data_IF_169810607937
#
_entry.id   IF_169810607937
#
_cell.length_a   1.000
_cell.length_b   1.000
_cell.length_c   1.000
_cell.angle_alpha   90.00
_cell.angle_beta   90.00
_cell.angle_gamma   90.00
#
_symmetry.space_group_name_H-M   'P 1'
#
loop_
_entity.id
_entity.type
_entity.pdbx_description
1 polymer ?
#
# COMPACT_ATOMS: atom_id res chain seq x y z
N UNK A 1 -16.12 -9.85 6.31
CA UNK A 1 -15.99 -10.68 4.63
C UNK A 1 -15.32 -10.62 3.99
N UNK A 2 -15.27 -11.40 2.86
CA UNK A 2 -14.37 -11.84 1.78
C UNK A 2 -14.49 -10.54 0.62
N UNK A 3 -15.84 -10.09 0.40
CA UNK A 3 -15.89 -9.32 -0.35
C UNK A 3 -15.01 -8.04 0.04
N UNK A 4 -14.82 -7.72 1.00
CA UNK A 4 -14.45 -6.25 1.52
C UNK A 4 -13.00 -6.21 1.73
N UNK A 5 -12.61 -7.44 1.76
CA UNK A 5 -10.76 -7.40 2.22
C UNK A 5 -10.09 -6.38 1.39
N UNK A 6 -10.04 -6.92 0.12
CA UNK A 6 -9.24 -5.63 -0.66
C UNK A 6 -9.56 -4.57 -0.37
N UNK A 7 -10.43 -3.74 -0.25
CA UNK A 7 -11.03 -2.30 0.43
C UNK A 7 -10.25 -2.20 1.73
N UNK A 8 -10.51 -2.87 2.57
CA UNK A 8 -9.42 -2.87 3.79
C UNK A 8 -8.29 -2.66 3.80
N UNK A 9 -8.07 -3.84 3.16
CA UNK A 9 -6.18 -4.00 2.65
C UNK A 9 -5.80 -2.43 1.90
N UNK A 10 -6.27 -1.80 0.79
CA UNK A 10 -6.20 -0.68 0.30
C UNK A 10 -5.98 0.55 1.46
N UNK A 11 -7.27 0.79 1.90
CA UNK A 11 -7.23 1.52 3.35
C UNK A 11 -6.09 1.18 4.32
N UNK A 12 -5.56 -0.15 4.65
CA UNK A 12 -4.53 -0.36 5.81
C UNK A 12 -2.73 0.13 4.49
N UNK A 13 -2.91 -0.37 3.43
CA UNK A 13 -1.78 0.37 2.19
C UNK A 13 -1.73 1.89 2.49
N UNK A 14 -2.92 2.62 2.33
CA UNK A 14 -3.04 3.92 2.29
C UNK A 14 -2.03 4.66 3.26
N UNK A 15 -1.44 4.12 4.34
CA UNK A 15 -0.74 4.73 5.86
C UNK A 15 0.72 4.53 4.87
N UNK A 16 1.12 3.49 4.25
CA UNK A 16 2.62 3.69 4.00
C UNK A 16 2.46 4.81 2.89
N UNK A 17 1.43 5.31 1.80
CA UNK A 17 1.08 6.40 1.20
C UNK A 17 1.90 7.55 1.82
N UNK A 18 0.35 7.78 2.96
CA UNK A 18 0.81 8.82 3.83
C UNK A 18 2.18 9.49 4.15
N UNK A 19 3.10 8.31 4.86
CA UNK A 19 4.27 8.01 4.45
C UNK A 19 5.15 8.48 4.19
N UNK A 20 5.30 8.25 2.92
CA UNK A 20 5.74 7.86 1.74
C UNK A 20 5.70 9.89 1.36
N UNK A 21 4.55 10.29 1.34
CA UNK A 21 4.34 11.84 1.24
C UNK A 21 4.52 13.00 2.39
N UNK A 22 5.07 12.06 3.32
CA UNK A 22 5.31 13.12 4.77
C UNK A 22 6.85 13.19 5.14
N UNK A 23 7.24 12.20 4.89
CA UNK A 23 8.76 11.61 5.16
C UNK A 23 9.83 12.61 4.37
N UNK A 24 9.19 12.94 3.04
CA UNK A 24 10.95 13.97 1.81
C UNK A 24 10.11 15.31 2.49
N UNK A 25 8.92 15.60 3.04
CA UNK A 25 8.71 16.78 3.65
C UNK A 25 9.33 17.44 5.20
N UNK A 26 9.38 16.01 6.06
CA UNK A 26 9.48 16.62 7.23
C UNK A 26 11.02 15.84 7.61
N UNK A 27 11.55 15.08 7.55
CA UNK A 27 13.08 14.49 7.45
C UNK A 27 13.99 15.54 7.16
N UNK A 28 14.14 16.00 6.09
CA UNK A 28 15.19 17.49 5.50
C UNK A 28 15.09 18.34 6.34
N UNK A 29 13.53 18.77 7.23
CA UNK A 29 13.68 20.08 7.82
C UNK A 29 14.04 19.67 9.71
N UNK A 30 13.92 18.50 9.91
CA UNK A 30 14.72 17.59 11.39
C UNK A 30 15.94 17.86 11.07
N UNK A 31 16.54 17.24 10.13
CA UNK A 31 17.81 16.96 9.86
C UNK A 31 18.62 18.37 10.23
N UNK A 32 18.19 19.20 9.13
CA UNK A 32 18.79 20.95 9.35
C UNK A 32 18.47 21.45 10.79
N UNK A 33 16.91 21.49 11.24
CA UNK A 33 16.99 21.87 12.77
C UNK A 33 17.79 21.17 13.39
N UNK A 34 18.47 20.08 13.80
CA UNK A 34 18.99 19.40 14.93
C UNK A 34 20.76 19.58 14.08
N UNK A 35 20.85 19.79 12.87
CA UNK A 35 22.42 20.57 12.51
C UNK A 35 22.65 21.77 12.69
N UNK A 36 21.22 22.65 12.43
CA UNK A 36 21.60 23.86 13.21
C UNK A 36 21.98 24.34 14.72
N UNK A 37 21.41 23.36 15.81
CA UNK A 37 21.91 23.21 17.34
C UNK A 37 22.88 22.72 17.37
N UNK A 38 23.86 22.20 16.90
CA UNK A 38 24.93 21.18 16.53
C UNK A 38 24.22 19.94 17.10
N UNK A 39 23.44 19.77 17.45
CA UNK A 39 23.23 18.39 17.46
C UNK A 39 23.74 16.92 16.69
N UNK A 40 24.83 16.36 16.67
CA UNK A 40 25.14 15.82 15.48
C UNK A 40 25.26 15.96 14.08
N UNK A 41 25.06 15.17 13.06
CA UNK A 41 24.59 15.63 11.52
C UNK A 41 23.06 16.07 11.22
N UNK A 42 22.90 15.87 12.50
CA UNK A 42 20.88 16.01 12.47
C UNK A 42 20.21 15.16 11.69
N UNK A 43 20.84 14.33 10.99
CA UNK A 43 19.75 12.82 10.47
C UNK A 43 19.38 12.06 11.75
N UNK A 44 20.55 11.73 12.45
CA UNK A 44 20.49 10.77 13.55
C UNK A 44 19.06 11.38 14.46
N UNK A 45 19.12 12.37 14.74
CA UNK A 45 17.62 12.61 15.56
C UNK A 45 16.20 12.31 14.64
N UNK A 46 16.81 12.57 13.35
CA UNK A 46 15.68 12.58 12.95
C UNK A 46 14.78 10.66 12.85
N UNK A 47 15.97 9.74 12.82
CA UNK A 47 15.66 8.63 12.99
C UNK A 47 15.08 8.31 14.70
N UNK A 48 15.38 9.19 15.91
CA UNK A 48 15.37 8.69 17.04
C UNK A 48 13.65 9.93 17.31
N UNK A 49 13.66 10.47 16.21
CA UNK A 49 12.26 11.05 16.72
C UNK A 49 10.98 9.82 15.87
N UNK A 50 11.23 9.63 15.01
CA UNK A 50 10.58 8.81 14.12
C UNK A 50 9.77 7.40 14.69
N UNK A 51 11.46 6.98 14.62
CA UNK A 51 11.45 5.75 16.02
C UNK A 51 10.12 5.82 17.15
N UNK A 52 10.61 6.84 18.24
CA UNK A 52 9.87 6.88 19.17
C UNK A 52 8.32 7.35 19.18
N UNK A 53 8.03 7.94 17.65
CA UNK A 53 6.42 8.19 17.39
C UNK A 53 5.85 6.42 17.26
N UNK A 54 6.96 5.84 16.64
CA UNK A 54 6.14 4.27 16.52
C UNK A 54 5.93 3.43 18.25
N UNK A 55 6.87 4.25 18.77
CA UNK A 55 6.59 3.29 20.25
C UNK A 55 5.01 4.24 20.83
N UNK A 56 4.70 5.36 20.74
CA UNK A 56 3.52 6.35 20.62
C UNK A 56 2.57 5.71 20.23
N UNK A 57 2.09 5.39 19.21
CA UNK A 57 1.60 4.20 18.01
C UNK A 57 1.49 3.38 19.26
N UNK A 58 2.46 2.75 19.39
CA UNK A 58 1.95 1.17 20.22
C UNK A 58 1.88 1.33 21.10
N UNK A 59 1.57 1.82 22.14
CA UNK A 59 1.33 2.58 23.46
C UNK A 59 -0.10 2.58 23.13
N UNK A 60 -0.77 3.75 21.69
CA UNK A 60 -2.00 3.84 21.66
C UNK A 60 -2.60 2.46 21.30
N UNK A 61 -1.92 2.06 20.29
CA UNK A 61 -2.49 0.55 19.87
C UNK A 61 -3.02 -0.72 20.93
N UNK A 62 -2.21 -0.60 22.33
CA UNK A 62 -2.20 -1.50 23.14
C UNK A 62 -3.53 -1.45 24.05
N UNK A 63 -3.77 -0.13 24.16
CA UNK A 63 -4.90 0.26 24.85
C UNK A 63 -6.33 0.56 23.73
N UNK A 64 -6.26 1.04 22.77
CA UNK A 64 -7.59 1.04 21.84
C UNK A 64 -8.13 -0.31 21.01
N UNK A 65 -6.90 -0.87 20.99
CA UNK A 65 -7.10 -2.01 20.22
C UNK A 65 -8.11 -3.18 21.04
N UNK A 66 -9.73 -3.60 20.48
CA UNK A 66 -10.58 -4.60 21.11
C UNK A 66 -10.68 -5.35 19.43
N UNK A 67 -10.96 -6.68 20.00
CA UNK A 67 -11.76 -7.77 19.20
C UNK A 67 -12.83 -7.11 18.96
N UNK A 68 -13.14 -7.39 17.76
CA UNK A 68 -14.87 -7.27 17.34
C UNK A 68 -16.01 -7.78 18.32
N UNK A 69 -15.55 -8.63 18.70
CA UNK A 69 -16.63 -9.14 19.98
C UNK A 69 -16.61 -8.56 21.53
N UNK A 70 -15.59 -7.78 21.17
CA UNK A 70 -15.58 -7.28 22.74
C UNK A 70 -15.10 -6.01 22.92
N UNK A 71 -15.42 -5.09 20.96
CA UNK A 71 -15.71 -3.65 21.22
C UNK A 71 -16.87 -3.06 21.58
N UNK A 72 -17.16 -2.01 22.43
CA UNK A 72 -18.48 -1.70 22.67
C UNK A 72 -19.21 -0.81 21.63
N UNK A 73 -18.97 -0.75 20.59
CA UNK A 73 -18.82 0.54 19.63
C UNK A 73 -19.44 -0.83 18.35
N UNK A 74 -18.91 -2.03 18.00
CA UNK A 74 -19.45 -2.59 17.27
C UNK A 74 -21.09 -2.99 17.53
N UNK A 75 -22.04 -2.81 16.80
CA UNK A 75 -23.44 -3.56 17.09
C UNK A 75 -23.62 -5.02 16.33
N UNK A 76 -24.65 -5.63 17.06
CA UNK A 76 -24.75 -6.80 16.66
C UNK A 76 -25.32 -6.98 15.09
N UNK A 77 -25.52 -6.27 13.78
CA UNK A 77 -25.47 -5.88 12.66
C UNK A 77 -23.96 -6.17 11.99
N UNK A 78 -23.37 -5.31 12.82
CA UNK A 78 -22.06 -5.45 12.13
C UNK A 78 -21.26 -6.23 12.19
N UNK A 79 -21.78 -7.32 13.61
CA UNK A 79 -20.47 -8.26 14.06
C UNK A 79 -20.78 -9.40 13.50
N UNK A 80 -22.87 -9.75 12.78
CA UNK A 80 -22.97 -10.65 11.85
C UNK A 80 -22.79 -10.43 10.42
N UNK A 81 -22.45 -9.00 10.60
CA UNK A 81 -21.99 -8.89 8.47
C UNK A 81 -20.36 -9.20 8.77
N UNK A 82 -19.42 -8.99 9.50
CA UNK A 82 -17.99 -9.43 10.13
C UNK A 82 -17.79 -10.55 9.35
N UNK A 83 -18.82 -11.68 10.31
CA UNK A 83 -18.95 -13.22 10.43
C UNK A 83 -19.68 -14.18 8.96
N UNK A 84 -20.09 -13.01 8.51
CA UNK A 84 -21.26 -13.57 7.35
C UNK A 84 -20.70 -14.77 6.82
N UNK A 85 -19.35 -14.57 6.28
CA UNK A 85 -17.99 -15.51 5.54
C UNK A 85 -17.86 -17.16 6.35
N UNK A 86 -18.59 -16.76 7.90
CA UNK A 86 -18.16 -18.24 8.82
C UNK A 86 -19.51 -18.94 8.04
N UNK A 87 -20.57 -18.49 8.63
CA UNK A 87 -21.67 -19.06 8.41
C UNK A 87 -21.73 -20.37 7.22
N UNK A 88 -21.23 -19.87 6.17
CA UNK A 88 -20.78 -20.36 4.92
C UNK A 88 -20.00 -21.52 5.42
N UNK A 89 -19.39 -21.94 6.16
CA UNK A 89 -18.86 -23.27 6.92
C UNK A 89 -19.41 -24.12 7.46
N UNK A 90 -20.57 -24.18 8.01
CA UNK A 90 -21.48 -24.59 8.55
C UNK A 90 -22.11 -25.74 7.66
N UNK A 91 -22.31 -26.09 6.28
CA UNK A 91 -22.18 -26.68 5.49
C UNK A 91 -20.98 -27.85 5.33
N UNK A 92 -20.00 -27.69 5.45
CA UNK A 92 -18.76 -28.28 5.47
C UNK A 92 -18.13 -28.63 6.95
N UNK A 93 -18.52 -29.99 6.86
CA UNK A 93 -17.93 -30.12 8.18
C UNK A 93 -16.72 -29.95 8.40
N UNK A 94 -16.54 -29.20 9.61
CA UNK A 94 -15.27 -28.40 10.17
C UNK A 94 -13.77 -29.55 9.87
N UNK A 95 -13.23 -29.03 9.00
CA UNK A 95 -11.71 -30.16 8.72
C UNK A 95 -11.04 -29.46 9.96
N UNK A 96 -10.63 -30.73 11.13
CA UNK A 96 -10.23 -30.26 12.44
C UNK A 96 -9.04 -29.15 12.21
N UNK A 97 -9.74 -28.19 12.64
CA UNK A 97 -8.63 -26.92 12.81
C UNK A 97 -7.33 -27.12 13.59
N UNK A 98 -6.87 -28.43 14.43
CA UNK A 98 -5.89 -28.96 14.98
C UNK A 98 -4.62 -29.31 13.68
N UNK A 99 -5.37 -29.80 12.99
CA UNK A 99 -4.54 -30.07 11.95
C UNK A 99 -3.88 -29.15 11.00
N UNK A 100 -4.65 -28.49 10.85
CA UNK A 100 -4.47 -26.84 9.71
C UNK A 100 -3.19 -26.44 10.50
N UNK A 101 -3.35 -25.79 12.13
CA UNK A 101 -2.35 -25.16 12.38
C UNK A 101 -0.81 -25.58 12.10
N UNK A 102 -0.48 -26.79 11.73
CA UNK A 102 0.76 -27.00 12.12
C UNK A 102 1.33 -27.49 10.73
N UNK A 103 1.00 -26.73 10.12
CA UNK A 103 1.88 -26.96 8.41
C UNK A 103 2.86 -26.80 8.81
N UNK A 104 4.00 -27.83 8.53
CA UNK A 104 5.34 -27.27 8.52
C UNK A 104 5.68 -25.73 7.62
N UNK A 105 6.63 -24.95 8.03
CA UNK A 105 7.01 -23.64 6.88
C UNK A 105 7.24 -24.09 5.25
N UNK A 106 8.18 -25.13 5.41
CA UNK A 106 8.84 -26.17 4.19
C UNK A 106 7.89 -26.35 3.22
N UNK A 107 6.01 -27.47 3.76
CA UNK A 107 5.11 -27.46 3.61
C UNK A 107 4.53 -26.27 2.20
N UNK A 108 4.53 -25.55 2.51
CA UNK A 108 4.50 -24.20 1.52
C UNK A 108 4.71 -23.97 0.55
N UNK A 109 6.59 -24.53 0.44
CA UNK A 109 6.92 -24.45 -0.75
C UNK A 109 6.54 -25.52 -1.91
N UNK A 110 6.18 -26.24 -1.50
CA UNK A 110 5.34 -27.24 -2.41
C UNK A 110 4.33 -27.20 -2.92
N UNK A 111 3.61 -26.14 -2.50
CA UNK A 111 2.10 -25.50 -3.34
C UNK A 111 2.61 -24.45 -4.33
N UNK A 112 1.87 -24.83 -5.94
CA UNK A 112 2.14 -23.99 -6.69
C UNK A 112 1.67 -22.37 -6.63
N UNK A 113 0.84 -22.43 -5.96
CA UNK A 113 0.07 -21.37 -5.40
C UNK A 113 0.91 -20.25 -4.61
N UNK A 114 1.68 -20.79 -3.76
CA UNK A 114 2.84 -20.14 -2.87
C UNK A 114 4.19 -19.96 -4.22
N UNK A 115 4.29 -20.13 -4.81
CA UNK A 115 5.42 -19.88 -5.95
C UNK A 115 4.84 -18.56 -6.84
N UNK A 116 3.14 -18.95 -7.08
CA UNK A 116 2.99 -17.65 -7.82
C UNK A 116 2.66 -16.56 -7.20
N UNK A 117 2.19 -16.54 -5.65
CA UNK A 117 2.17 -15.24 -4.87
C UNK A 117 3.60 -14.65 -5.10
N UNK A 118 4.56 -15.64 -4.74
CA UNK A 118 5.76 -15.37 -4.42
C UNK A 118 6.74 -14.89 -5.48
N UNK A 119 6.05 -14.87 -6.88
CA UNK A 119 6.90 -14.43 -8.36
C UNK A 119 6.12 -13.18 -8.82
N UNK A 120 4.58 -13.04 -8.17
CA UNK A 120 4.31 -11.76 -8.81
C UNK A 120 4.34 -11.07 -7.81
N UNK A 121 4.65 -10.88 -5.75
CA UNK A 121 4.95 -10.19 -5.40
C UNK A 121 6.95 -9.35 -5.71
N UNK A 122 7.21 -10.85 -6.11
CA UNK A 122 8.84 -10.05 -6.18
C UNK A 122 9.04 -9.35 -7.67
N UNK A 123 8.58 -9.63 -8.25
CA UNK A 123 8.42 -8.75 -9.64
C UNK A 123 8.12 -7.36 -9.52
N UNK A 124 6.88 -7.29 -9.05
CA UNK A 124 5.53 -6.44 -9.00
C UNK A 124 5.86 -5.12 -7.83
N UNK A 125 7.12 -5.67 -6.46
CA UNK A 125 6.65 -4.76 -5.90
C UNK A 125 8.71 -3.92 -5.96
N UNK A 126 8.90 -4.78 -6.42
CA UNK A 126 10.23 -4.40 -7.14
C UNK A 126 10.51 -2.91 -7.92
N UNK A 127 9.12 -3.04 -9.17
CA UNK A 127 8.59 -1.52 -9.26
C UNK A 127 8.01 -0.60 -8.69
N UNK A 128 7.24 -0.76 -7.58
CA UNK A 128 7.34 -0.27 -6.36
C UNK A 128 7.76 0.72 -5.81
N UNK A 129 9.13 -0.18 -5.49
CA UNK A 129 10.64 0.52 -4.92
C UNK A 129 10.68 0.87 -5.99
N UNK A 130 11.18 0.79 -6.89
CA UNK A 130 12.19 1.67 -7.72
C UNK A 130 11.50 3.05 -7.99
N UNK A 131 9.63 2.86 -8.20
CA UNK A 131 9.29 4.54 -8.30
C UNK A 131 9.67 5.44 -6.99
N UNK A 132 9.14 4.33 -5.88
CA UNK A 132 9.78 5.10 -4.42
C UNK A 132 10.82 6.05 -4.54
N UNK A 133 12.14 5.50 -4.76
CA UNK A 133 13.31 5.49 -4.34
C UNK A 133 14.09 6.55 -5.73
N UNK A 134 13.93 6.45 -6.90
CA UNK A 134 14.46 6.12 -7.97
C UNK A 134 13.43 7.87 -8.58
N UNK A 135 12.23 8.08 -8.41
CA UNK A 135 11.35 9.28 -9.16
C UNK A 135 12.40 10.48 -8.41
N UNK A 136 12.80 10.54 -7.06
CA UNK A 136 13.84 11.91 -6.62
C UNK A 136 15.26 11.90 -7.73
N UNK A 137 15.80 10.87 -7.78
CA UNK A 137 17.12 10.99 -8.67
C UNK A 137 16.52 11.19 -10.20
N UNK A 138 15.49 10.62 -10.30
CA UNK A 138 15.68 11.02 -11.97
C UNK A 138 14.89 12.37 -12.08
N UNK A 139 14.65 13.16 -11.18
CA UNK A 139 14.03 14.63 -10.94
C UNK A 139 14.86 15.10 -11.20
N UNK A 140 16.18 14.60 -10.31
CA UNK A 140 17.47 15.59 -10.41
C UNK A 140 18.37 15.43 -11.64
N UNK A 141 18.58 14.49 -12.24
CA UNK A 141 19.46 13.91 -13.18
C UNK A 141 18.57 14.53 -14.49
N UNK A 142 17.56 14.70 -14.59
CA UNK A 142 16.86 14.99 -15.85
C UNK A 142 16.06 15.97 -15.88
N UNK A 143 16.28 16.87 -15.09
CA UNK A 143 15.29 17.90 -15.07
C UNK A 143 15.82 19.04 -14.34
N UNK A 144 17.03 18.99 -13.61
CA UNK A 144 17.74 19.50 -12.69
C UNK A 144 16.92 20.18 -11.40
N UNK A 145 16.61 19.12 -10.96
CA UNK A 145 15.78 19.57 -9.75
C UNK A 145 16.24 19.05 -8.54
N UNK A 146 17.53 19.17 -7.89
CA UNK A 146 17.70 18.25 -6.43
C UNK A 146 16.71 18.45 -5.29
N UNK A 147 16.73 17.73 -4.60
CA UNK A 147 15.14 17.15 -3.95
C UNK A 147 15.25 17.87 -2.87
N UNK A 148 15.53 19.52 -2.25
CA UNK A 148 15.72 20.66 -1.80
C UNK A 148 14.79 21.57 -2.78
N UNK A 149 15.00 21.34 -3.99
CA UNK A 149 14.23 22.13 -4.84
C UNK A 149 12.78 22.34 -4.11
N UNK A 150 11.68 23.19 -4.49
CA UNK A 150 10.36 23.15 -4.20
C UNK A 150 9.27 23.14 -4.52
N UNK A 151 10.08 23.01 -6.53
CA UNK A 151 9.50 22.14 -7.43
C UNK A 151 9.04 20.79 -7.14
N UNK A 152 10.50 20.07 -7.11
CA UNK A 152 10.65 18.80 -7.24
C UNK A 152 9.98 18.65 -5.60
N UNK A 153 9.91 19.18 -4.58
CA UNK A 153 9.32 18.84 -3.70
C UNK A 153 7.45 18.97 -3.85
N UNK A 154 7.10 19.40 -4.55
CA UNK A 154 6.05 19.59 -4.83
C UNK A 154 5.30 18.46 -5.93
N UNK A 155 6.36 18.01 -6.94
CA UNK A 155 6.64 16.93 -7.91
C UNK A 155 6.13 15.80 -7.23
N UNK A 156 6.93 15.70 -6.23
CA UNK A 156 7.02 14.03 -5.39
C UNK A 156 5.54 14.66 -4.85
N UNK A 157 5.32 15.19 -4.03
CA UNK A 157 3.92 15.41 -3.29
C UNK A 157 2.46 15.03 -3.92
N UNK A 158 2.54 15.85 -5.73
CA UNK A 158 1.48 15.20 -6.14
C UNK A 158 1.63 14.15 -6.88
N UNK A 159 2.59 13.15 -6.75
CA UNK A 159 2.99 12.10 -7.02
C UNK A 159 2.53 10.76 -6.32
N UNK A 160 2.66 11.30 -5.22
CA UNK A 160 2.39 10.21 -3.58
C UNK A 160 0.76 10.53 -3.58
N UNK A 161 0.24 12.02 -3.51
CA UNK A 161 -1.18 12.19 -3.87
C UNK A 161 -2.17 11.06 -4.87
N UNK A 162 -1.32 11.25 -6.14
CA UNK A 162 -1.88 10.27 -6.91
C UNK A 162 -2.10 8.81 -6.59
N UNK A 163 -0.84 8.31 -6.16
CA UNK A 163 -1.17 6.92 -5.76
C UNK A 163 -2.20 6.62 -4.64
N UNK A 164 -2.72 7.59 -4.08
CA UNK A 164 -3.77 7.54 -2.86
C UNK A 164 -5.05 7.18 -3.49
N UNK A 165 -5.19 7.67 -5.08
CA UNK A 165 -6.30 6.52 -5.81
C UNK A 165 -6.26 5.29 -5.54
N UNK A 166 -5.50 4.34 -5.29
CA UNK A 166 -5.46 3.58 -4.74
C UNK A 166 -6.21 2.65 -4.00
N UNK A 167 -6.78 3.91 -2.86
CA UNK A 167 -8.41 3.70 -1.76
C UNK A 167 -9.33 3.13 -3.00
N UNK A 168 -9.49 4.15 -4.20
CA UNK A 168 -10.86 3.89 -4.71
C UNK A 168 -10.70 2.27 -5.32
N UNK A 169 -9.11 2.26 -5.89
CA UNK A 169 -8.98 0.93 -6.61
C UNK A 169 -9.23 -0.43 -6.26
N UNK A 170 -9.04 0.00 -4.30
CA UNK A 170 -9.08 -1.48 -3.49
C UNK A 170 -10.91 -1.91 -3.59
N UNK A 171 -11.57 -1.01 -3.94
CA UNK A 171 -13.41 -1.00 -4.16
C UNK A 171 -13.93 -1.47 -5.16
N UNK A 172 -13.05 -1.71 -6.30
CA UNK A 172 -13.09 -1.90 -7.80
C UNK A 172 -13.63 -4.10 -7.38
N UNK A 173 -12.99 -4.41 -6.95
CA UNK A 173 -13.27 -6.31 -6.36
C UNK A 173 -14.96 -5.96 -5.76
N UNK A 174 -15.34 -5.14 -4.78
CA UNK A 174 -16.82 -5.14 -4.56
C UNK A 174 -17.64 -4.64 -5.47
N UNK A 175 -17.25 -3.78 -6.18
CA UNK A 175 -18.26 -3.00 -7.27
C UNK A 175 -18.76 -3.89 -8.29
N UNK A 176 -17.17 -5.18 -8.79
CA UNK A 176 -17.87 -6.02 -9.48
C UNK A 176 -18.67 -7.09 -9.27
N UNK A 177 -18.02 -7.76 -7.72
CA UNK A 177 -19.27 -8.45 -7.36
C UNK A 177 -20.51 -8.16 -7.00
N UNK A 178 -20.68 -6.89 -6.51
CA UNK A 178 -22.09 -6.37 -6.55
C UNK A 178 -22.79 -5.84 -7.36
N UNK A 179 -22.28 -6.09 -8.84
CA UNK A 179 -22.93 -5.74 -10.19
C UNK A 179 -23.18 -7.01 -10.90
N UNK A 180 -22.22 -7.90 -11.12
CA UNK A 180 -22.21 -9.25 -11.77
C UNK A 180 -22.68 -10.72 -10.92
N UNK A 181 -22.91 -10.51 -9.69
CA UNK A 181 -22.81 -11.50 -9.22
C UNK A 181 -21.83 -12.58 -8.74
N UNK A 182 -20.58 -12.15 -9.56
CA UNK A 182 -19.64 -13.10 -9.77
C UNK A 182 -19.27 -13.16 -8.41
N UNK A 183 -18.01 -14.18 -8.42
CA UNK A 183 -17.37 -15.07 -7.23
C UNK A 183 -16.52 -14.09 -6.34
N UNK A 184 -16.17 -13.64 -5.26
CA UNK A 184 -15.12 -12.79 -4.53
C UNK A 184 -13.58 -13.14 -5.61
N UNK A 185 -13.37 -13.87 -5.35
CA UNK A 185 -11.90 -14.66 -6.15
C UNK A 185 -12.01 -13.95 -7.35
N UNK A 186 -12.88 -14.17 -8.48
CA UNK A 186 -12.76 -13.69 -9.96
C UNK A 186 -12.81 -12.52 -10.02
N UNK A 187 -13.69 -11.80 -9.11
CA UNK A 187 -13.71 -10.26 -9.53
C UNK A 187 -12.18 -9.68 -8.82
N UNK A 188 -11.49 -10.25 -7.99
CA UNK A 188 -10.48 -9.72 -7.72
C UNK A 188 -9.14 -9.88 -8.83
N UNK A 189 -9.24 -11.01 -9.44
CA UNK A 189 -8.08 -11.33 -10.64
C UNK A 189 -8.72 -10.66 -11.89
N UNK A 190 -9.73 -10.43 -11.64
CA UNK A 190 -10.47 -9.62 -12.88
C UNK A 190 -9.98 -7.87 -12.55
N UNK A 191 -9.84 -7.71 -11.02
CA UNK A 191 -9.57 -6.04 -10.96
C UNK A 191 -7.88 -6.01 -11.36
N UNK A 192 -7.15 -6.67 -10.55
CA UNK A 192 -5.80 -7.22 -11.13
C UNK A 192 -5.48 -7.13 -11.92
N UNK A 193 -5.95 -7.63 -13.29
CA UNK A 193 -5.94 -7.89 -14.50
C UNK A 193 -5.60 -6.28 -15.35
N UNK A 194 -7.01 -5.60 -14.88
CA UNK A 194 -7.42 -4.46 -14.90
C UNK A 194 -5.85 -3.50 -14.28
N UNK A 195 -5.50 -3.64 -13.60
CA UNK A 195 -4.27 -2.69 -12.69
C UNK A 195 -3.04 -2.76 -13.71
N UNK A 196 -3.03 -4.31 -14.09
CA UNK A 196 -1.79 -4.37 -14.20
C UNK A 196 -1.14 -3.71 -15.50
N UNK A 197 -2.20 -3.05 -16.71
CA UNK A 197 -2.35 -2.55 -17.87
C UNK A 197 -1.76 -0.84 -17.48
N UNK A 198 -1.65 -0.77 -16.04
CA UNK A 198 -1.77 0.89 -15.83
C UNK A 198 -0.14 1.23 -15.85
N UNK A 199 0.98 0.39 -15.47
CA UNK A 199 2.71 0.37 -15.75
C UNK A 199 2.42 0.58 -16.83
N UNK A 200 2.22 -0.14 -17.72
CA UNK A 200 2.53 0.41 -19.48
C UNK A 200 2.71 1.49 -19.63
N UNK A 201 1.72 2.56 -19.34
CA UNK A 201 2.07 4.12 -19.64
C UNK A 201 2.70 4.74 -19.21
N UNK A 202 3.74 4.01 -18.12
CA UNK A 202 5.32 4.52 -17.87
C UNK A 202 5.93 4.72 -18.95
N UNK A 203 5.77 3.77 -20.14
CA UNK A 203 7.12 3.75 -21.30
C UNK A 203 6.38 5.04 -22.24
N UNK A 204 5.57 5.61 -21.80
CA UNK A 204 5.55 6.93 -22.42
C UNK A 204 5.65 8.28 -21.44
N UNK A 205 6.51 7.96 -20.25
CA UNK A 205 6.98 8.96 -19.11
C UNK A 205 8.21 10.04 -19.59
N UNK A 206 9.38 8.87 -20.17
CA UNK A 206 10.62 9.68 -20.78
C UNK A 206 10.05 10.30 -22.36
N UNK A 207 9.58 9.96 -23.29
CA UNK A 207 8.99 10.62 -24.47
C UNK A 207 8.38 11.74 -24.09
N UNK A 208 7.22 11.75 -23.37
CA UNK A 208 6.23 12.98 -22.75
C UNK A 208 7.26 14.15 -21.92
N UNK A 209 8.19 13.24 -20.87
CA UNK A 209 8.88 14.21 -20.30
C UNK A 209 9.55 15.56 -20.87
N UNK A 210 9.99 15.09 -21.96
CA UNK A 210 10.70 16.26 -23.27
C UNK A 210 10.01 17.37 -23.37
N UNK A 211 8.68 17.24 -23.56
CA UNK A 211 7.59 18.60 -23.27
C UNK A 211 7.20 19.15 -22.21
N UNK A 212 7.90 18.61 -21.03
CA UNK A 212 7.12 18.74 -19.64
C UNK A 212 7.63 17.72 -18.43
N UNK A 213 8.11 18.20 -17.42
CA UNK A 213 7.90 17.15 -16.21
C UNK A 213 7.23 16.25 -15.60
N UNK A 214 5.59 17.32 -15.71
CA UNK A 214 4.82 17.05 -14.95
C UNK A 214 4.08 15.42 -15.89
N UNK A 215 3.97 14.71 -17.05
CA UNK A 215 3.99 13.93 -17.35
C UNK A 215 4.25 12.69 -16.94
N UNK A 216 5.90 12.61 -16.75
CA UNK A 216 6.17 11.50 -15.99
C UNK A 216 5.60 11.21 -14.69
N UNK A 217 5.86 11.86 -14.00
CA UNK A 217 5.28 12.39 -12.72
C UNK A 217 3.83 11.71 -12.45
N UNK A 218 2.92 12.20 -13.29
CA UNK A 218 1.89 11.43 -13.26
C UNK A 218 1.48 10.38 -13.96
N UNK A 219 2.26 10.05 -14.83
CA UNK A 219 2.04 8.84 -15.16
C UNK A 219 2.83 7.55 -14.04
N UNK A 220 4.16 7.63 -13.64
CA UNK A 220 4.32 7.04 -12.72
C UNK A 220 3.40 6.92 -11.08
N UNK A 221 2.86 8.08 -10.95
CA UNK A 221 1.68 8.42 -10.11
C UNK A 221 0.64 7.52 -10.07
N UNK A 222 -0.08 7.51 -11.49
CA UNK A 222 -1.36 6.52 -12.04
C UNK A 222 -0.64 5.07 -11.70
N UNK A 223 0.70 4.55 -12.19
CA UNK A 223 1.52 3.54 -11.84
C UNK A 223 1.09 2.96 -10.44
N UNK A 224 2.10 4.02 -10.05
CA UNK A 224 2.11 3.68 -8.21
C UNK A 224 0.35 3.48 -7.86
N UNK A 225 -0.29 3.89 -8.22
CA UNK A 225 -1.88 4.12 -7.76
C UNK A 225 -2.31 2.57 -8.03
N UNK A 226 -1.76 2.16 -9.43
CA UNK A 226 -2.56 0.88 -9.45
C UNK A 226 -1.81 -0.26 -9.31
N UNK A 227 -0.27 -0.41 -9.27
CA UNK A 227 0.44 -1.17 -8.42
C UNK A 227 -0.20 -1.20 -6.93
N UNK A 228 -0.59 -0.15 -6.22
CA UNK A 228 -0.87 -0.17 -4.93
C UNK A 228 -2.47 -0.99 -4.86
N UNK A 229 -3.27 -0.79 -6.12
CA UNK A 229 -4.73 -1.06 -5.99
C UNK A 229 -4.40 -2.94 -6.07
N UNK A 230 -3.45 -2.75 -6.81
CA UNK A 230 -3.42 -4.81 -7.73
C UNK A 230 -2.78 -5.13 -5.90
N UNK A 231 -1.63 -4.61 -5.06
CA UNK A 231 -1.44 -5.46 -3.98
C UNK A 231 -2.16 -5.32 -2.82
N UNK A 232 -3.59 -4.79 -3.10
CA UNK A 232 -4.58 -4.70 -2.41
C UNK A 232 -5.21 -5.67 -2.15
N UNK A 233 -5.25 -6.24 -3.69
CA UNK A 233 -6.34 -7.87 -4.08
C UNK A 233 -5.54 -9.00 -3.82
#
# INVERSE_FOLDING_TARGET
PKKDRAFATSIFNSGSTIGALVAPLSIPLLARYFKNIGVGNGWEMSFIIIGALGFVWLGFWLFLYQKPEQSKYVNEAELKYIHQDDEEKDGVKPVNNEQERNIPFVKFLTFPQTWAIFLAKLITDGVWWFFLFWTPAYLSDVYNLPSDNPVAILLIFVLYSITMLSLVGGKLPTIIVDRTGKHPYDARLQAMFFFTLFPLFTLFAQPLGTYSYWFPVILIGIAGAAHQSWSAN
#
